data_IF_585787832189
#
_entry.id   IF_585787832189
#
_cell.length_a   1.000
_cell.length_b   1.000
_cell.length_c   1.000
_cell.angle_alpha   90.00
_cell.angle_beta   90.00
_cell.angle_gamma   90.00
#
_symmetry.space_group_name_H-M   'P 1'
#
loop_
_entity.id
_entity.type
_entity.pdbx_description
1 polymer ?
#
# COMPACT_ATOMS: atom_id res chain seq x y z
N UNK A 1 24.27 -8.12 -5.26
CA UNK A 1 22.97 -7.73 -4.33
C UNK A 1 21.96 -8.86 -3.79
N UNK A 2 21.20 -8.91 -5.34
CA UNK A 2 20.50 -10.26 -5.38
C UNK A 2 20.84 -11.71 -4.52
N UNK A 3 21.42 -11.80 -5.05
CA UNK A 3 21.97 -13.29 -4.35
C UNK A 3 22.51 -13.27 -2.69
N UNK A 4 22.91 -11.72 -2.11
CA UNK A 4 23.20 -12.15 -0.75
C UNK A 4 21.80 -11.54 -0.17
N UNK A 5 20.95 -10.66 -0.53
CA UNK A 5 19.41 -10.68 0.01
C UNK A 5 18.77 -11.89 -0.26
N UNK A 6 19.17 -12.73 -1.37
CA UNK A 6 18.44 -14.11 -1.12
C UNK A 6 18.82 -14.74 -0.08
N UNK A 7 20.03 -15.08 0.41
CA UNK A 7 20.76 -16.29 0.79
C UNK A 7 19.95 -15.53 2.61
N UNK A 8 20.73 -14.39 2.68
CA UNK A 8 20.15 -14.13 4.30
C UNK A 8 18.90 -13.52 4.48
N UNK A 9 18.15 -13.69 3.79
CA UNK A 9 16.59 -13.54 4.36
C UNK A 9 16.70 -14.72 4.18
N UNK A 10 16.42 -15.78 3.63
CA UNK A 10 15.99 -17.38 3.41
C UNK A 10 16.81 -18.26 4.66
N UNK A 11 18.05 -17.42 5.32
CA UNK A 11 18.68 -18.12 6.11
C UNK A 11 18.20 -17.23 7.62
N UNK A 12 17.55 -16.40 7.53
CA UNK A 12 17.30 -15.79 9.00
C UNK A 12 18.41 -14.47 9.29
N UNK A 13 19.52 -14.33 8.52
CA UNK A 13 20.63 -13.25 8.92
C UNK A 13 20.22 -11.98 8.53
N UNK A 14 19.27 -11.50 9.23
CA UNK A 14 18.47 -10.36 8.59
C UNK A 14 19.09 -8.98 9.41
N UNK A 15 19.92 -9.07 10.19
CA UNK A 15 21.41 -8.27 10.19
C UNK A 15 21.96 -7.93 9.31
N UNK A 16 22.55 -8.63 8.45
CA UNK A 16 23.06 -8.87 7.39
C UNK A 16 22.80 -7.89 6.25
N UNK A 17 21.16 -8.33 6.15
CA UNK A 17 19.89 -7.28 5.07
C UNK A 17 20.43 -5.81 5.36
N UNK A 18 19.78 -5.70 6.80
CA UNK A 18 19.71 -4.42 7.24
C UNK A 18 21.31 -3.87 6.87
N UNK A 19 22.18 -3.90 7.15
CA UNK A 19 23.60 -3.74 6.65
C UNK A 19 23.70 -3.51 5.18
N UNK A 20 23.39 -4.52 4.32
CA UNK A 20 23.21 -4.59 2.33
C UNK A 20 22.27 -3.04 2.86
N UNK A 21 21.13 -2.85 3.34
CA UNK A 21 20.01 -1.69 2.63
C UNK A 21 20.70 -0.45 3.48
N UNK A 22 21.55 -0.25 4.39
CA UNK A 22 22.34 1.05 4.99
C UNK A 22 23.40 1.08 4.15
N UNK A 23 23.60 0.53 3.57
CA UNK A 23 25.09 0.78 2.32
C UNK A 23 24.54 0.79 0.80
N UNK A 24 23.31 0.80 0.57
CA UNK A 24 23.00 0.76 -1.08
C UNK A 24 21.92 1.98 -0.97
N UNK A 25 21.85 2.65 -2.21
CA UNK A 25 20.68 3.39 -2.80
C UNK A 25 19.05 2.51 -2.42
N UNK A 26 18.34 2.99 -1.63
CA UNK A 26 16.87 2.75 -1.09
C UNK A 26 16.85 1.94 -2.43
N UNK A 27 16.37 2.96 -3.50
CA UNK A 27 15.45 2.77 -4.74
C UNK A 27 16.08 0.94 -5.52
N UNK A 28 17.40 1.39 -5.44
CA UNK A 28 18.41 -0.15 -5.85
C UNK A 28 17.89 -1.46 -4.89
N UNK A 29 18.32 -0.86 -3.72
CA UNK A 29 18.02 -1.98 -2.26
C UNK A 29 16.42 -2.89 -2.36
N UNK A 30 15.53 -1.45 -3.11
CA UNK A 30 13.83 -1.79 -2.76
C UNK A 30 13.66 -2.56 -4.21
N UNK A 31 14.33 -2.27 -5.31
CA UNK A 31 14.37 -3.51 -6.22
C UNK A 31 14.93 -4.57 -6.45
N UNK A 32 15.99 -4.89 -5.80
CA UNK A 32 16.34 -6.14 -5.50
C UNK A 32 16.23 -6.87 -4.45
N UNK A 33 15.48 -6.39 -3.69
CA UNK A 33 14.40 -6.85 -2.33
C UNK A 33 13.47 -7.33 -3.26
N UNK A 34 12.37 -7.05 -4.00
CA UNK A 34 10.85 -7.53 -4.53
C UNK A 34 11.62 -8.27 -5.54
N UNK A 35 12.47 -8.14 -6.58
CA UNK A 35 12.90 -9.30 -7.44
C UNK A 35 12.83 -10.49 -6.99
N UNK A 36 14.16 -10.09 -5.36
CA UNK A 36 14.47 -11.74 -4.97
C UNK A 36 12.67 -12.42 -4.36
N UNK A 37 12.15 -11.00 -4.26
CA UNK A 37 10.70 -12.26 -2.89
C UNK A 37 9.97 -12.80 -4.25
N UNK A 38 9.90 -12.12 -5.38
CA UNK A 38 9.05 -12.36 -6.72
C UNK A 38 9.37 -14.04 -6.94
N UNK A 39 10.82 -13.98 -7.42
CA UNK A 39 11.42 -15.05 -7.64
C UNK A 39 11.66 -16.16 -6.67
N UNK A 40 10.97 -15.92 -5.32
CA UNK A 40 11.36 -17.01 -3.91
C UNK A 40 10.05 -16.79 -3.53
N UNK A 41 9.23 -16.40 -3.55
CA UNK A 41 8.03 -16.63 -3.03
C UNK A 41 7.76 -17.10 -1.51
N UNK A 42 8.75 -16.34 -1.04
CA UNK A 42 8.56 -16.55 0.67
C UNK A 42 8.06 -15.61 1.39
N UNK A 43 7.55 -16.47 2.74
CA UNK A 43 7.35 -15.80 3.41
C UNK A 43 8.19 -14.34 4.47
N UNK A 44 9.55 -15.56 4.25
CA UNK A 44 10.77 -14.93 5.14
C UNK A 44 11.12 -13.53 4.40
N UNK A 45 10.56 -13.48 3.58
CA UNK A 45 11.03 -11.32 3.22
C UNK A 45 10.30 -10.55 4.13
N UNK A 46 8.98 -11.18 4.02
CA UNK A 46 7.67 -10.34 4.89
C UNK A 46 8.52 -10.14 6.59
N UNK A 47 8.98 -11.35 6.78
CA UNK A 47 9.54 -11.56 8.49
C UNK A 47 10.33 -10.92 8.37
N UNK A 48 11.35 -10.68 7.61
CA UNK A 48 12.22 -10.05 7.67
C UNK A 48 12.60 -8.83 7.56
N UNK A 49 10.89 -7.85 6.73
CA UNK A 49 10.79 -6.38 6.79
C UNK A 49 10.09 -6.21 8.22
N UNK A 50 9.37 -6.88 8.79
CA UNK A 50 8.37 -6.89 10.28
C UNK A 50 9.67 -7.24 11.47
N UNK A 51 10.91 -7.61 11.42
CA UNK A 51 11.86 -7.61 11.99
C UNK A 51 12.71 -6.11 11.95
N UNK A 52 13.16 -5.45 10.54
CA UNK A 52 13.79 -4.47 10.41
C UNK A 52 12.79 -2.90 10.65
N UNK A 53 11.38 -3.54 10.99
CA UNK A 53 10.44 -2.37 11.57
C UNK A 53 10.87 -2.26 12.95
N UNK A 54 11.03 -3.44 13.82
CA UNK A 54 10.82 -3.72 15.28
C UNK A 54 12.15 -3.01 15.60
N UNK A 55 13.61 -3.21 14.66
CA UNK A 55 14.66 -2.52 14.99
C UNK A 55 14.81 -1.05 15.05
N UNK A 56 14.13 -0.60 13.83
CA UNK A 56 13.98 1.45 13.32
C UNK A 56 12.46 1.21 12.64
N UNK A 57 11.44 1.58 13.26
CA UNK A 57 10.60 1.53 12.30
C UNK A 57 10.25 3.44 11.71
N UNK A 58 10.13 2.93 10.15
CA UNK A 58 10.37 3.59 9.28
C UNK A 58 9.41 3.83 7.83
N UNK A 59 8.69 5.08 7.15
CA UNK A 59 8.15 5.06 5.94
C UNK A 59 8.32 4.13 4.91
N UNK A 60 9.79 4.36 5.15
CA UNK A 60 10.10 3.26 3.93
C UNK A 60 10.55 1.70 3.63
N UNK A 61 9.97 1.42 5.37
CA UNK A 61 10.03 0.02 5.35
C UNK A 61 8.56 -0.55 5.30
N UNK A 62 7.65 0.36 5.92
CA UNK A 62 5.99 0.06 5.49
C UNK A 62 6.32 0.04 3.67
N UNK A 63 6.25 1.06 3.39
CA UNK A 63 6.35 1.11 1.68
C UNK A 63 7.16 0.00 0.54
N UNK A 64 8.18 -0.31 1.08
CA UNK A 64 8.52 -1.72 0.94
C UNK A 64 8.04 -3.04 1.37
N UNK A 65 7.33 -3.40 2.52
CA UNK A 65 6.30 -4.16 2.84
C UNK A 65 5.07 -4.16 2.38
N UNK A 66 4.47 -2.75 1.91
CA UNK A 66 3.33 -2.48 1.07
C UNK A 66 3.43 -3.27 -0.25
N UNK A 67 5.00 -2.90 -0.69
CA UNK A 67 5.04 -3.40 -2.20
C UNK A 67 4.89 -4.97 -2.49
N UNK A 68 5.78 -5.73 -1.00
CA UNK A 68 5.46 -7.00 -0.97
C UNK A 68 4.70 -7.61 -1.19
N UNK A 69 3.71 -7.19 -0.10
CA UNK A 69 2.44 -7.70 -0.07
C UNK A 69 1.42 -7.28 -0.79
N UNK A 70 1.39 -6.57 -2.10
CA UNK A 70 0.39 -6.13 -3.52
C UNK A 70 1.11 -7.05 -4.96
N UNK A 71 2.42 -7.35 -4.45
CA UNK A 71 2.95 -8.38 -5.77
C UNK A 71 3.63 -9.52 -4.98
N UNK A 72 5.19 -9.61 -4.81
CA UNK A 72 5.43 -10.66 -4.91
C UNK A 72 4.42 -11.70 -4.16
N UNK A 73 3.54 -11.32 -2.89
CA UNK A 73 2.71 -12.01 -1.55
C UNK A 73 1.26 -12.08 -1.81
N UNK A 74 1.00 -11.30 -3.01
CA UNK A 74 -0.75 -10.92 -3.06
C UNK A 74 -1.43 -12.09 -2.77
N UNK A 75 -1.11 -13.46 -3.39
CA UNK A 75 -1.95 -14.45 -3.22
C UNK A 75 -2.33 -14.93 -2.24
N UNK A 76 -1.42 -14.28 -0.96
CA UNK A 76 -1.45 -14.98 -0.06
C UNK A 76 -2.68 -14.22 1.14
N UNK A 77 -3.29 -15.08 1.73
CA UNK A 77 -4.57 -14.37 2.18
C UNK A 77 -4.29 -13.61 3.23
N UNK A 78 -4.86 -12.37 3.63
CA UNK A 78 -4.32 -11.27 4.32
C UNK A 78 -3.35 -10.33 3.89
N UNK A 79 -2.61 -10.64 2.57
CA UNK A 79 -2.04 -9.69 1.94
C UNK A 79 -2.07 -8.08 2.02
N UNK A 80 -3.38 -7.84 0.91
CA UNK A 80 -3.94 -7.01 0.76
C UNK A 80 -4.01 -6.22 2.10
N UNK A 81 -5.19 -6.82 2.94
CA UNK A 81 -5.59 -6.45 4.57
C UNK A 81 -4.33 -5.65 5.21
N UNK A 82 -3.30 -6.65 5.15
CA UNK A 82 -2.13 -5.88 5.72
C UNK A 82 -1.47 -4.88 4.66
N UNK A 83 -1.07 -5.14 3.28
CA UNK A 83 -0.70 -3.67 3.22
C UNK A 83 -1.36 -2.61 3.46
N UNK A 84 -2.86 -2.66 3.61
CA UNK A 84 -3.52 -1.68 4.17
C UNK A 84 -2.95 -1.30 5.66
N UNK A 85 -2.53 -2.33 6.18
CA UNK A 85 -1.90 -1.40 7.51
C UNK A 85 -0.75 -0.90 7.57
N UNK A 86 -0.07 -1.21 6.50
CA UNK A 86 1.46 -0.63 5.95
C UNK A 86 1.52 0.52 5.37
N UNK A 87 0.47 0.97 4.46
CA UNK A 87 0.19 2.13 3.85
C UNK A 87 -0.32 3.54 4.98
N UNK A 88 -1.17 2.62 5.62
CA UNK A 88 -1.81 3.78 7.01
C UNK A 88 -0.49 4.37 7.77
N UNK A 89 0.29 3.07 7.98
CA UNK A 89 1.60 3.33 9.42
C UNK A 89 2.23 4.71 8.17
N UNK A 90 2.43 4.03 7.28
CA UNK A 90 3.69 4.94 6.47
C UNK A 90 3.28 6.69 6.52
N UNK A 91 1.20 6.39 6.16
CA UNK A 91 1.01 7.93 6.36
C UNK A 91 0.95 8.44 7.82
N UNK A 92 1.11 8.20 8.63
CA UNK A 92 0.83 7.96 10.45
C UNK A 92 2.62 8.83 10.41
N UNK A 93 3.69 8.03 9.96
CA UNK A 93 4.79 8.22 9.90
C UNK A 93 5.25 9.71 9.50
N UNK A 94 4.47 9.82 8.17
CA UNK A 94 5.19 11.24 7.71
C UNK A 94 3.84 12.10 7.74
N UNK A 95 3.12 11.75 8.27
CA UNK A 95 1.47 12.93 9.04
C UNK A 95 1.00 12.97 7.36
N UNK A 96 0.87 12.67 6.81
CA UNK A 96 0.67 12.64 5.46
C UNK A 96 0.49 13.48 4.39
N UNK A 97 2.34 13.36 4.81
CA UNK A 97 2.81 14.38 3.76
C UNK A 97 3.35 13.82 2.38
N UNK A 98 3.92 12.26 2.51
CA UNK A 98 4.46 11.62 1.56
C UNK A 98 3.63 11.24 0.21
N UNK A 99 3.59 11.44 -0.76
CA UNK A 99 2.58 11.16 -1.85
C UNK A 99 1.94 9.83 -2.43
N UNK A 100 3.33 9.18 -2.07
CA UNK A 100 3.84 7.63 -2.06
C UNK A 100 3.19 6.76 -1.75
N UNK A 101 2.58 7.12 -0.08
CA UNK A 101 2.21 6.52 0.82
C UNK A 101 0.18 7.00 -0.03
N UNK A 102 0.23 7.45 -0.09
CA UNK A 102 -1.30 8.13 -0.28
C UNK A 102 -1.22 7.56 -1.58
N UNK A 103 -0.49 7.44 -2.82
CA UNK A 103 -0.94 6.26 -3.80
C UNK A 103 -1.20 5.44 -3.38
N UNK A 104 -0.39 4.42 -2.61
CA UNK A 104 -0.48 3.05 -1.94
C UNK A 104 -2.14 2.63 -2.13
N UNK A 105 -2.74 4.10 -0.68
CA UNK A 105 -4.44 3.74 -0.58
C UNK A 105 -5.26 3.27 -1.85
N UNK A 106 -4.96 4.78 -2.77
CA UNK A 106 -5.54 4.95 -4.16
C UNK A 106 -5.61 3.49 -4.69
N UNK A 107 -4.25 2.56 -4.78
CA UNK A 107 -3.89 1.23 -5.59
C UNK A 107 -4.77 0.12 -5.06
N UNK A 108 -5.31 0.21 -3.49
CA UNK A 108 -6.02 -0.57 -2.90
C UNK A 108 -7.59 -0.35 -2.98
N UNK A 109 -7.70 0.83 -3.72
CA UNK A 109 -9.27 1.15 -3.88
C UNK A 109 -9.62 0.50 -5.33
N UNK A 110 -8.28 0.85 -6.41
CA UNK A 110 -8.73 0.33 -7.63
C UNK A 110 -8.51 -1.25 -8.13
N UNK A 111 -8.62 -2.23 -6.94
CA UNK A 111 -8.37 -3.32 -7.30
C UNK A 111 -9.51 -4.14 -7.39
N UNK A 112 -10.09 -5.49 -7.93
CA UNK A 112 -11.27 -5.68 -8.54
C UNK A 112 -12.00 -6.09 -6.96
N UNK A 113 -11.54 -6.59 -5.56
CA UNK A 113 -12.13 -6.28 -4.38
C UNK A 113 -11.31 -5.47 -3.58
N UNK A 114 -11.88 -4.05 -3.88
CA UNK A 114 -11.78 -2.49 -3.03
C UNK A 114 -10.97 -2.94 -1.55
N UNK A 115 -10.29 -2.89 -0.93
CA UNK A 115 -9.61 -2.77 0.98
C UNK A 115 -10.44 -1.44 1.70
N UNK A 116 -10.09 -0.39 0.64
CA UNK A 116 -10.94 0.93 0.63
C UNK A 116 -12.09 1.29 0.38
N UNK A 117 -13.30 1.77 1.56
CA UNK A 117 -14.46 2.57 0.60
C UNK A 117 -14.21 3.85 -0.43
N UNK A 118 -14.66 3.86 -1.18
CA UNK A 118 -14.69 5.35 -2.01
C UNK A 118 -14.47 6.68 -1.15
N UNK A 119 -15.21 6.76 -0.03
CA UNK A 119 -14.95 7.59 0.50
C UNK A 119 -13.69 7.69 1.62
N UNK A 120 -13.10 6.95 1.27
CA UNK A 120 -11.70 6.98 1.83
C UNK A 120 -11.01 6.98 0.89
N UNK A 121 -10.84 6.69 -0.24
CA UNK A 121 -10.60 6.99 -1.63
C UNK A 121 -10.75 8.23 -1.96
N UNK A 122 -11.73 9.27 -1.87
CA UNK A 122 -12.39 10.12 -1.81
C UNK A 122 -11.33 11.27 -1.27
N UNK A 123 -11.64 11.02 0.27
CA UNK A 123 -10.01 11.82 0.99
C UNK A 123 -8.87 11.99 0.75
N UNK A 124 -8.65 10.84 0.09
CA UNK A 124 -6.78 10.28 0.22
C UNK A 124 -6.72 11.13 -1.18
N UNK A 125 -7.23 11.14 -1.87
CA UNK A 125 -7.42 11.63 -3.64
C UNK A 125 -7.44 13.29 -3.46
N UNK A 126 -8.28 14.18 -2.17
CA UNK A 126 -7.91 15.67 -2.27
C UNK A 126 -7.10 15.54 -0.59
N UNK A 127 -6.27 15.00 -0.66
CA UNK A 127 -5.12 14.86 0.48
C UNK A 127 -3.90 14.98 -0.97
N UNK A 128 -3.81 13.83 -1.50
CA UNK A 128 -2.99 14.13 -2.79
C UNK A 128 -2.96 15.44 -3.41
N UNK A 129 -3.94 15.86 -4.33
CA UNK A 129 -4.35 17.05 -5.17
C UNK A 129 -4.13 18.28 -3.75
N UNK A 130 -3.70 18.51 -2.63
CA UNK A 130 -3.31 19.47 -1.97
C UNK A 130 -1.66 19.64 -1.61
N UNK A 131 -1.11 18.27 -2.37
CA UNK A 131 0.16 18.60 -2.12
C UNK A 131 0.67 18.86 -3.26
N UNK A 132 0.23 17.39 -4.24
CA UNK A 132 0.48 17.57 -6.25
C UNK A 132 -0.67 18.13 -6.41
N UNK A 133 -0.91 19.08 -6.70
CA UNK A 133 -2.08 19.46 -7.88
C UNK A 133 -2.30 19.04 -9.04
N UNK A 134 -1.26 18.94 -9.50
CA UNK A 134 -1.11 17.79 -10.78
C UNK A 134 -1.13 16.37 -11.22
N UNK A 135 -1.43 15.92 -9.98
CA UNK A 135 -1.28 14.38 -10.05
C UNK A 135 -2.63 13.89 -10.48
N UNK A 136 -2.43 13.04 -11.72
CA UNK A 136 -3.15 12.23 -12.72
C UNK A 136 -4.23 11.63 -11.59
N UNK A 137 -3.33 11.00 -11.01
CA UNK A 137 -4.11 9.61 -10.34
C UNK A 137 -5.18 10.12 -9.75
N UNK A 138 -4.64 10.87 -8.45
CA UNK A 138 -5.54 11.56 -7.56
C UNK A 138 -6.98 11.94 -8.21
N UNK A 139 -6.46 12.77 -9.61
CA UNK A 139 -7.54 13.53 -9.97
C UNK A 139 -9.00 12.51 -10.53
N UNK A 140 -8.36 11.62 -11.38
CA UNK A 140 -8.92 10.28 -12.09
C UNK A 140 -9.74 9.79 -10.69
N UNK A 141 -9.37 9.78 -9.66
CA UNK A 141 -9.94 9.02 -8.48
C UNK A 141 -10.73 9.79 -7.86
N UNK A 142 -10.30 11.28 -7.68
CA UNK A 142 -11.67 11.99 -6.94
C UNK A 142 -13.03 11.84 -7.93
N UNK A 143 -12.96 11.85 -9.12
CA UNK A 143 -14.11 12.13 -10.12
C UNK A 143 -14.89 10.41 -10.09
N UNK A 144 -13.85 9.54 -10.15
CA UNK A 144 -14.51 8.45 -9.98
C UNK A 144 -15.50 7.93 -8.87
N UNK A 145 -15.05 8.11 -7.85
CA UNK A 145 -14.93 8.10 -6.05
C UNK A 145 -16.53 9.28 -6.22
N UNK A 146 -16.71 10.38 -6.55
CA UNK A 146 -17.36 11.26 -6.74
C UNK A 146 -18.81 10.95 -7.20
N UNK A 147 -18.81 10.75 -8.35
CA UNK A 147 -19.70 9.92 -9.03
C UNK A 147 -20.18 8.68 -8.75
N UNK A 148 -19.49 7.85 -8.22
CA UNK A 148 -20.25 6.40 -7.47
C UNK A 148 -20.74 6.72 -6.25
N UNK A 149 -20.25 7.93 -5.48
CA UNK A 149 -21.23 8.02 -4.09
C UNK A 149 -22.56 9.33 -4.63
N UNK A 150 -22.37 9.70 -5.75
CA UNK A 150 -24.35 10.50 -6.00
C UNK A 150 -24.76 9.59 -6.23
N UNK A 151 -24.61 8.52 -7.00
CA UNK A 151 -25.32 7.31 -7.81
C UNK A 151 -25.62 6.57 -6.39
N UNK A 152 -25.16 6.21 -5.41
CA UNK A 152 -25.48 5.43 -4.52
C UNK A 152 -26.37 6.23 -3.18
N UNK A 153 -26.38 7.88 -3.77
CA UNK A 153 -27.23 8.65 -3.10
C UNK A 153 -28.59 8.70 -3.78
N UNK A 154 -28.75 8.58 -4.63
CA UNK A 154 -29.76 8.60 -5.22
C UNK A 154 -31.05 7.11 -5.55
N UNK A 155 -29.64 6.40 -5.78
CA UNK A 155 -30.02 4.32 -5.16
C UNK A 155 -31.18 4.76 -4.01
N UNK A 156 -30.39 4.97 -2.62
CA UNK A 156 -30.98 4.91 -1.53
C UNK A 156 -32.55 5.95 -1.59
N UNK A 157 -32.41 7.05 -2.45
CA UNK A 157 -33.64 7.67 -2.03
C UNK A 157 -34.70 7.15 -2.80
N UNK A 158 -34.72 6.53 -3.91
CA UNK A 158 -35.56 5.49 -4.98
C UNK A 158 -36.15 4.57 -4.20
N UNK A 159 -35.28 3.87 -3.71
CA UNK A 159 -35.73 2.73 -2.79
C UNK A 159 -36.41 3.25 -1.59
N UNK A 160 -36.26 4.05 -1.10
CA UNK A 160 -36.96 4.81 0.35
C UNK A 160 -38.68 5.58 -0.66
N UNK A 161 -38.62 5.62 -1.68
CA UNK A 161 -39.89 5.95 -2.01
C UNK A 161 -40.42 4.91 -2.51
N UNK A 162 -40.43 3.84 -2.65
CA UNK A 162 -40.88 2.01 -2.94
C UNK A 162 -41.30 2.28 -1.30
N UNK A 163 -40.38 1.93 -0.48
CA UNK A 163 -40.85 1.53 0.88
C UNK A 163 -41.99 2.06 1.70
N UNK A 164 -42.01 3.81 1.18
CA UNK A 164 -42.93 4.71 1.88
C UNK A 164 -44.70 4.18 0.63
N UNK A 165 -44.81 3.63 0.20
CA UNK A 165 -45.85 3.46 -1.21
C UNK A 165 -46.69 2.66 -0.37
N UNK A 166 -46.96 1.42 0.42
CA UNK A 166 -47.58 0.32 1.26
C UNK A 166 -48.13 1.07 2.46
#
# INVERSE_FOLDING_TARGET
>A
MQSSIKEYVLSGEFEQVRQLMAKADFLDFEEAYISCAHENESMMFYTCILDMIKFEETSELHDLAFLLLVYPLSEIEGALDSAYYHAQASIQLTNGKEIKSLLQMLLLHAIPEPVITDSEAFKVAKQILKLDPSNHVARNALKETAKRMDNVVVDINELQQYGNSN
#
